data_IF_163039835215
#
_entry.id   IF_163039835215
#
_cell.length_a   1.000
_cell.length_b   1.000
_cell.length_c   1.000
_cell.angle_alpha   90.00
_cell.angle_beta   90.00
_cell.angle_gamma   90.00
#
_symmetry.space_group_name_H-M   'P 1'
#
loop_
_entity.id
_entity.type
_entity.pdbx_description
1 polymer ?
#
# COMPACT_ATOMS: atom_id res chain seq x y z
N UNK A 1 16.68 60.97 6.87
CA UNK A 1 15.53 60.50 6.91
C UNK A 1 14.76 60.95 5.76
N UNK A 2 14.44 59.47 4.89
CA UNK A 2 13.09 59.53 3.88
C UNK A 2 12.02 59.32 4.87
N UNK A 3 11.28 60.82 4.78
CA UNK A 3 9.60 60.48 5.28
C UNK A 3 8.87 59.59 4.40
N UNK A 4 8.78 58.28 4.89
CA UNK A 4 8.07 57.47 4.25
C UNK A 4 6.48 58.01 4.58
N UNK A 5 5.81 58.45 3.11
CA UNK A 5 4.73 58.73 2.87
C UNK A 5 3.61 58.08 3.84
N UNK A 6 2.26 58.15 4.38
CA UNK A 6 1.69 57.18 4.86
C UNK A 6 1.16 56.63 3.74
N UNK A 7 0.52 55.20 3.58
CA UNK A 7 -0.40 55.07 2.67
C UNK A 7 -1.33 55.43 2.55
N UNK A 8 -1.85 55.78 0.94
CA UNK A 8 -3.05 56.47 1.08
C UNK A 8 -3.88 55.19 0.75
N UNK A 9 -5.03 55.74 0.56
CA UNK A 9 -6.19 54.40 0.04
C UNK A 9 -6.07 54.38 -2.07
N UNK A 10 -5.87 53.02 -2.01
CA UNK A 10 -5.82 53.45 -3.67
C UNK A 10 -5.59 51.30 -3.90
N UNK A 11 -6.96 51.60 -4.56
CA UNK A 11 -7.23 50.20 -4.82
C UNK A 11 -6.77 49.99 -6.12
N UNK A 12 -6.37 50.71 -7.08
CA UNK A 12 -6.21 50.13 -8.48
C UNK A 12 -4.62 49.95 -8.21
N UNK A 13 -4.29 51.09 -7.21
CA UNK A 13 -2.68 50.56 -7.89
C UNK A 13 -2.52 49.01 -6.78
N UNK A 14 -3.21 49.04 -5.54
CA UNK A 14 -3.30 47.25 -5.03
C UNK A 14 -3.64 46.52 -5.32
N UNK A 15 -4.30 46.36 -6.83
CA UNK A 15 -4.88 45.47 -7.65
C UNK A 15 -3.01 45.37 -8.67
N UNK A 16 -3.01 46.53 -9.03
CA UNK A 16 -1.84 46.36 -9.91
C UNK A 16 -0.29 46.21 -9.28
N UNK A 17 -0.12 46.38 -8.13
CA UNK A 17 0.80 45.60 -7.28
C UNK A 17 0.28 44.21 -6.71
N UNK A 18 -0.56 43.94 -6.36
CA UNK A 18 -1.31 42.35 -6.27
C UNK A 18 -0.80 41.60 -7.55
N UNK A 19 -1.09 42.09 -8.46
CA UNK A 19 -0.90 41.41 -9.78
C UNK A 19 0.91 40.69 -10.37
N UNK A 20 1.41 41.80 -9.71
CA UNK A 20 3.18 41.71 -9.97
C UNK A 20 4.03 39.86 -9.25
N UNK A 21 5.12 39.77 -10.16
CA UNK A 21 5.65 38.62 -9.90
C UNK A 21 6.95 38.72 -9.23
N UNK A 22 7.88 38.77 -8.16
CA UNK A 22 7.13 38.83 -6.81
C UNK A 22 6.24 39.70 -6.64
N UNK A 23 5.29 39.69 -6.05
CA UNK A 23 3.80 40.30 -5.28
C UNK A 23 4.83 41.22 -4.01
N UNK A 24 4.63 42.22 -3.99
CA UNK A 24 5.15 43.16 -3.09
C UNK A 24 4.08 43.25 -1.97
N UNK A 25 4.09 42.36 -0.53
CA UNK A 25 2.81 42.10 -0.37
C UNK A 25 3.06 42.99 0.83
N UNK A 26 4.24 43.48 1.65
CA UNK A 26 3.67 44.47 2.69
C UNK A 26 3.36 45.82 2.11
N UNK A 27 3.57 46.23 0.70
CA UNK A 27 3.08 47.13 0.03
C UNK A 27 1.48 47.45 -0.19
N UNK A 28 0.90 46.08 -0.38
CA UNK A 28 -0.37 46.13 -0.72
C UNK A 28 -0.96 46.04 0.54
N UNK A 29 -0.14 44.78 1.67
CA UNK A 29 -1.15 44.88 2.90
C UNK A 29 -0.94 46.36 3.06
N UNK A 30 -0.30 47.33 3.16
CA UNK A 30 -0.18 48.61 3.81
C UNK A 30 -1.78 49.66 3.33
N UNK A 31 -1.40 49.68 2.05
CA UNK A 31 -2.70 50.24 1.30
C UNK A 31 -4.16 49.61 1.26
N UNK A 32 -3.86 48.00 1.41
CA UNK A 32 -5.70 48.24 1.44
C UNK A 32 -5.67 48.19 2.70
N UNK A 33 -5.13 48.32 4.15
CA UNK A 33 -5.23 48.59 5.55
C UNK A 33 -5.60 50.24 5.54
N UNK A 34 -5.07 50.96 4.54
CA UNK A 34 -5.22 52.32 4.46
C UNK A 34 -6.82 52.83 3.91
N UNK A 35 -7.24 51.63 3.11
CA UNK A 35 -8.47 51.74 2.38
C UNK A 35 -9.71 51.47 3.10
N UNK A 36 -9.29 50.32 3.95
CA UNK A 36 -10.28 49.89 4.74
C UNK A 36 -10.55 50.85 6.41
N UNK A 37 -9.97 51.46 6.82
CA UNK A 37 -9.29 52.37 7.52
C UNK A 37 -10.08 53.65 7.38
N UNK A 38 -9.99 53.98 5.85
CA UNK A 38 -10.57 54.79 4.94
C UNK A 38 -12.43 54.62 5.28
N UNK A 39 -12.40 53.33 5.36
CA UNK A 39 -13.96 53.04 5.41
C UNK A 39 -14.74 52.49 3.88
N UNK A 40 -14.09 52.32 2.50
CA UNK A 40 -13.82 52.06 1.34
C UNK A 40 -14.61 50.53 1.15
N UNK A 41 -15.99 50.69 0.60
CA UNK A 41 -16.60 49.87 0.31
C UNK A 41 -16.51 48.79 -1.00
N UNK A 42 -15.27 49.39 -1.31
CA UNK A 42 -14.64 48.45 -3.03
C UNK A 42 -14.52 47.55 -2.33
N UNK A 43 -14.89 45.81 -2.79
CA UNK A 43 -15.11 44.38 -2.56
C UNK A 43 -13.60 44.28 -2.98
N UNK A 44 -12.91 44.87 -3.74
CA UNK A 44 -11.59 44.33 -4.35
C UNK A 44 -10.46 44.33 -2.78
N UNK A 45 -11.36 45.85 -1.82
CA UNK A 45 -10.23 45.90 -0.52
C UNK A 45 -10.09 44.21 -0.55
N UNK A 46 -11.61 43.77 0.11
CA UNK A 46 -11.76 42.82 0.88
C UNK A 46 -11.24 41.44 0.25
N UNK A 47 -11.33 41.27 -0.52
CA UNK A 47 -10.91 40.34 -1.43
C UNK A 47 -10.02 39.69 -1.67
N UNK A 48 -8.61 40.92 -1.82
CA UNK A 48 -7.31 40.77 -1.59
C UNK A 48 -6.64 40.70 -0.61
N UNK A 49 -7.36 41.00 0.42
CA UNK A 49 -6.92 40.73 2.14
C UNK A 49 -7.51 39.32 2.60
N UNK A 50 -8.59 38.66 1.83
CA UNK A 50 -8.55 37.40 1.97
C UNK A 50 -8.27 36.64 1.27
N UNK A 51 -7.37 36.39 0.00
CA UNK A 51 -6.55 35.91 -0.65
C UNK A 51 -4.80 36.10 -0.16
N UNK A 52 -4.80 36.86 0.33
CA UNK A 52 -3.37 36.91 0.81
C UNK A 52 -3.50 36.29 1.92
N UNK A 53 -4.28 36.32 3.30
CA UNK A 53 -4.69 35.75 4.30
C UNK A 53 -4.26 33.86 3.59
N UNK A 54 -5.05 33.88 3.04
CA UNK A 54 -4.86 32.27 2.46
C UNK A 54 -3.52 31.90 2.24
N UNK A 55 -3.34 32.64 0.85
CA UNK A 55 -1.75 32.44 0.53
C UNK A 55 -0.77 32.31 1.54
N UNK A 56 -0.69 33.06 2.60
CA UNK A 56 -0.02 33.15 4.18
C UNK A 56 -0.48 31.94 5.02
N UNK A 57 -0.90 31.33 4.50
CA UNK A 57 -1.44 30.01 5.22
C UNK A 57 -2.58 29.82 6.16
N UNK A 58 -3.13 31.13 6.37
CA UNK A 58 -4.12 31.41 7.05
C UNK A 58 -5.78 31.12 6.52
N UNK A 59 -6.12 30.11 6.32
CA UNK A 59 -7.29 29.81 5.60
C UNK A 59 -8.64 30.18 6.44
N UNK A 60 -8.32 29.99 7.52
CA UNK A 60 -9.54 30.91 8.26
C UNK A 60 -9.69 32.15 8.24
N UNK A 61 -8.72 32.62 8.89
CA UNK A 61 -8.30 34.24 8.94
C UNK A 61 -8.97 34.77 7.38
N UNK A 62 -8.70 33.97 6.25
CA UNK A 62 -8.85 34.23 5.12
C UNK A 62 -10.43 34.28 4.66
N UNK A 63 -11.53 33.89 5.68
CA UNK A 63 -12.78 33.46 5.21
C UNK A 63 -13.55 34.93 5.78
N UNK A 64 -13.27 35.85 6.79
CA UNK A 64 -14.12 36.97 7.25
C UNK A 64 -14.20 38.03 6.06
N UNK A 65 -12.59 38.26 5.53
CA UNK A 65 -12.69 39.13 4.56
C UNK A 65 -13.29 38.72 2.83
N UNK A 66 -13.74 37.69 2.79
CA UNK A 66 -13.81 37.47 1.77
C UNK A 66 -15.74 37.27 1.44
N UNK A 67 -16.28 36.53 2.75
CA UNK A 67 -17.64 36.87 3.14
C UNK A 67 -18.19 38.19 2.53
N UNK A 68 -17.18 39.63 3.74
CA UNK A 68 -17.31 41.05 3.56
C UNK A 68 -17.26 41.38 1.54
N UNK A 69 -16.37 41.02 1.06
CA UNK A 69 -16.22 40.93 -0.56
C UNK A 69 -17.77 40.39 -1.33
N UNK A 70 -17.99 39.09 -0.78
CA UNK A 70 -19.22 38.53 -1.57
C UNK A 70 -20.60 39.27 -1.30
N UNK A 71 -20.51 40.13 0.05
CA UNK A 71 -21.64 40.82 0.86
C UNK A 71 -21.31 41.99 -0.32
N UNK A 72 -20.47 42.78 -0.23
CA UNK A 72 -20.36 43.99 -1.36
C UNK A 72 -20.58 44.07 -2.40
N UNK A 73 -20.40 42.64 -3.25
CA UNK A 73 -20.46 42.42 -4.57
C UNK A 73 -21.02 41.08 -5.03
N UNK A 74 -22.34 41.09 -4.55
CA UNK A 74 -23.02 40.02 -4.65
C UNK A 74 -23.30 39.26 -6.02
N UNK A 75 -23.01 40.41 -7.41
CA UNK A 75 -23.47 39.71 -8.43
C UNK A 75 -22.01 39.84 -9.64
N UNK A 76 -20.75 39.79 -8.26
CA UNK A 76 -19.37 39.35 -8.95
C UNK A 76 -19.52 38.15 -8.51
N UNK A 77 -18.59 37.14 -10.03
CA UNK A 77 -18.26 36.14 -9.87
C UNK A 77 -17.02 35.74 -8.71
N UNK A 78 -16.22 36.34 -8.98
CA UNK A 78 -14.71 36.35 -8.46
C UNK A 78 -14.84 36.45 -6.74
N UNK A 79 -15.02 37.12 -5.77
CA UNK A 79 -15.17 37.09 -4.59
C UNK A 79 -16.32 35.95 -4.03
N UNK A 80 -16.82 35.44 -4.93
CA UNK A 80 -18.06 34.15 -4.25
C UNK A 80 -16.60 32.68 -4.66
N UNK A 81 -15.90 33.01 -5.97
CA UNK A 81 -15.39 32.05 -6.12
C UNK A 81 -13.90 31.74 -5.34
N UNK A 82 -13.73 32.80 -4.86
CA UNK A 82 -12.35 33.26 -3.65
C UNK A 82 -12.55 32.69 -2.06
N UNK A 83 -14.19 32.72 -1.96
CA UNK A 83 -14.87 32.22 -0.99
C UNK A 83 -14.71 31.01 -0.64
N UNK A 84 -15.37 30.18 -1.49
CA UNK A 84 -15.74 28.86 -2.40
C UNK A 84 -14.17 28.05 -2.30
N UNK A 85 -13.36 28.82 -2.53
CA UNK A 85 -12.20 27.85 -2.82
C UNK A 85 -11.28 28.19 -1.28
N UNK A 86 -11.47 28.76 -1.14
CA UNK A 86 -11.28 29.26 0.81
C UNK A 86 -11.98 28.11 1.50
N UNK A 87 -13.12 28.00 1.67
CA UNK A 87 -13.99 26.98 2.46
C UNK A 87 -13.88 25.52 2.01
N UNK A 88 -12.93 24.91 0.92
CA UNK A 88 -13.62 23.88 0.44
C UNK A 88 -12.89 22.66 1.35
N UNK A 89 -11.71 23.24 1.77
CA UNK A 89 -10.76 21.66 2.99
C UNK A 89 -11.84 21.83 4.10
N UNK A 90 -11.99 22.78 4.76
CA UNK A 90 -12.38 22.66 6.28
C UNK A 90 -14.16 22.86 6.29
N UNK A 91 -14.84 24.27 5.62
CA UNK A 91 -16.19 24.20 5.09
C UNK A 91 -17.11 23.71 4.31
N UNK A 92 -16.82 22.72 3.73
CA UNK A 92 -17.11 21.96 2.17
C UNK A 92 -18.90 22.34 2.30
N UNK A 93 -19.83 22.32 3.19
CA UNK A 93 -20.98 22.34 3.08
C UNK A 93 -21.39 23.87 2.88
N UNK A 94 -20.58 24.78 3.20
CA UNK A 94 -20.36 26.19 2.98
C UNK A 94 -20.03 26.55 1.49
N UNK A 95 -19.30 26.17 0.79
CA UNK A 95 -18.41 26.38 -0.44
C UNK A 95 -19.83 25.63 -1.02
N UNK A 96 -19.76 24.32 -0.94
CA UNK A 96 -20.70 24.01 -1.71
C UNK A 96 -22.02 25.06 -2.30
N UNK A 97 -22.37 25.77 -1.19
CA UNK A 97 -23.56 26.76 -0.97
C UNK A 97 -23.31 28.02 -2.12
N UNK A 98 -21.93 28.57 -1.88
CA UNK A 98 -21.62 29.55 -2.32
C UNK A 98 -21.06 29.24 -3.77
N UNK A 99 -21.02 28.22 -4.40
CA UNK A 99 -20.52 27.46 -5.94
C UNK A 99 -21.98 27.46 -6.36
N UNK A 100 -22.66 26.90 -5.61
CA UNK A 100 -24.47 26.55 -6.60
C UNK A 100 -24.85 28.02 -6.80
N UNK A 101 -24.60 28.99 -5.94
CA UNK A 101 -24.84 30.31 -6.28
C UNK A 101 -24.50 31.06 -7.51
N UNK A 102 -22.94 30.49 -7.80
CA UNK A 102 -22.24 31.00 -8.72
C UNK A 102 -22.25 30.03 -10.04
N UNK A 103 -23.21 28.84 -9.65
CA UNK A 103 -23.69 28.44 -10.93
C UNK A 103 -24.99 28.53 -11.36
N UNK A 104 -25.43 29.09 -10.45
CA UNK A 104 -27.22 29.80 -10.68
C UNK A 104 -26.99 30.80 -11.33
N UNK A 105 -25.98 31.81 -11.84
CA UNK A 105 -26.09 32.73 -12.84
C UNK A 105 -25.40 32.36 -13.68
N UNK A 106 -24.41 31.65 -13.43
CA UNK A 106 -23.75 31.18 -14.82
C UNK A 106 -22.87 29.88 -14.68
N UNK A 107 -23.95 28.87 -15.41
CA UNK A 107 -23.86 27.38 -15.26
C UNK A 107 -22.61 26.61 -15.37
N UNK A 108 -22.00 27.47 -16.65
CA UNK A 108 -20.50 27.30 -16.98
C UNK A 108 -19.53 27.53 -16.57
N UNK A 109 -19.78 28.15 -15.66
CA UNK A 109 -18.54 28.48 -15.11
C UNK A 109 -17.42 27.59 -14.15
N UNK A 110 -16.57 27.42 -15.29
CA UNK A 110 -15.00 26.29 -14.85
C UNK A 110 -14.56 26.06 -13.43
N UNK A 111 -14.09 27.24 -13.01
CA UNK A 111 -14.28 27.21 -11.25
C UNK A 111 -15.19 26.32 -10.60
N UNK A 112 -16.23 27.31 -10.73
CA UNK A 112 -17.22 26.71 -9.74
C UNK A 112 -17.42 25.03 -10.26
N UNK A 113 -17.76 24.41 -11.00
CA UNK A 113 -17.76 22.96 -10.81
C UNK A 113 -16.70 22.38 -11.00
N UNK A 114 -15.41 22.51 -11.37
CA UNK A 114 -14.37 22.33 -10.74
C UNK A 114 -14.17 21.86 -8.82
N UNK A 115 -14.70 22.89 -8.51
CA UNK A 115 -14.80 23.13 -7.54
C UNK A 115 -16.02 22.11 -5.93
N UNK A 116 -17.33 21.97 -7.32
CA UNK A 116 -18.19 20.88 -6.70
C UNK A 116 -17.65 19.71 -6.79
N UNK A 117 -16.56 19.26 -7.91
CA UNK A 117 -16.27 18.09 -8.42
C UNK A 117 -15.65 17.48 -7.60
N UNK A 118 -14.42 18.57 -6.97
CA UNK A 118 -13.67 18.29 -5.73
C UNK A 118 -14.51 17.82 -4.37
N UNK A 119 -15.46 18.53 -4.26
CA UNK A 119 -16.49 18.76 -3.04
C UNK A 119 -17.32 17.23 -2.85
N UNK A 120 -17.72 16.75 -4.07
CA UNK A 120 -18.19 15.62 -4.44
C UNK A 120 -17.08 14.39 -4.23
N UNK A 121 -16.39 14.56 -4.47
CA UNK A 121 -14.68 13.89 -4.49
C UNK A 121 -14.47 13.24 -2.93
N UNK A 122 -14.52 14.61 -2.29
CA UNK A 122 -14.15 14.33 -0.58
C UNK A 122 -15.81 14.06 0.18
N UNK A 123 -17.04 14.27 -0.49
CA UNK A 123 -17.80 13.51 0.09
C UNK A 123 -17.90 11.87 -0.38
N UNK A 124 -16.77 11.38 -0.93
CA UNK A 124 -17.01 10.26 -1.75
C UNK A 124 -18.13 9.83 -2.16
N UNK A 125 -19.01 10.91 -2.62
CA UNK A 125 -20.12 10.93 -3.96
C UNK A 125 -19.19 10.87 -5.29
N UNK A 126 -18.94 9.78 -5.56
CA UNK A 126 -18.02 9.30 -6.81
C UNK A 126 -18.91 9.71 -8.23
N UNK A 127 -19.84 9.74 -8.02
CA UNK A 127 -20.86 9.68 -9.36
C UNK A 127 -21.53 11.24 -9.60
N UNK A 128 -21.63 12.06 -9.10
CA UNK A 128 -21.13 13.42 -9.28
C UNK A 128 -20.56 13.77 -9.64
N UNK A 129 -19.37 13.40 -8.82
CA UNK A 129 -18.11 14.54 -9.16
C UNK A 129 -18.07 13.99 -10.63
N UNK A 130 -17.93 12.31 -11.05
CA UNK A 130 -17.41 11.60 -12.39
C UNK A 130 -18.84 13.03 -13.56
N UNK A 131 -20.21 12.93 -13.18
CA UNK A 131 -20.64 14.09 -13.73
C UNK A 131 -20.53 15.19 -14.39
N UNK A 132 -19.98 15.55 -13.36
CA UNK A 132 -19.12 16.95 -13.27
C UNK A 132 -17.51 17.06 -14.47
N UNK A 133 -17.01 16.37 -14.37
CA UNK A 133 -15.48 16.33 -14.71
C UNK A 133 -16.18 16.18 -15.89
N UNK A 134 -17.27 15.18 -16.23
CA UNK A 134 -17.52 14.60 -17.65
C UNK A 134 -18.49 16.09 -18.62
N UNK A 135 -18.82 16.53 -17.66
CA UNK A 135 -19.21 17.87 -18.64
C UNK A 135 -18.44 19.21 -18.65
N UNK A 136 -17.08 19.29 -18.14
CA UNK A 136 -16.36 19.93 -18.41
C UNK A 136 -15.18 19.38 -19.42
N UNK A 137 -15.37 18.24 -19.99
CA UNK A 137 -14.49 17.50 -20.70
C UNK A 137 -15.31 17.56 -22.03
N UNK A 138 -16.44 17.87 -21.95
CA UNK A 138 -17.17 17.46 -22.88
C UNK A 138 -17.27 19.22 -24.03
N UNK A 139 -17.03 20.24 -22.50
CA UNK A 139 -16.70 21.38 -23.35
C UNK A 139 -15.44 21.53 -23.62
N UNK A 140 -14.04 20.95 -23.21
CA UNK A 140 -12.75 20.78 -23.54
C UNK A 140 -12.19 19.56 -23.32
N UNK A 141 -11.71 18.79 -24.25
CA UNK A 141 -11.54 17.36 -23.99
C UNK A 141 -10.51 17.35 -23.83
N UNK A 142 -9.29 18.63 -23.48
CA UNK A 142 -8.02 18.47 -23.40
C UNK A 142 -7.84 19.57 -21.79
N UNK A 143 -8.79 19.79 -21.32
CA UNK A 143 -9.05 20.06 -19.79
C UNK A 143 -8.02 19.90 -18.60
N UNK A 144 -6.80 20.36 -18.21
CA UNK A 144 -6.22 19.41 -18.11
C UNK A 144 -6.51 19.47 -16.41
N UNK A 145 -7.55 20.30 -15.76
CA UNK A 145 -8.08 20.15 -14.40
C UNK A 145 -9.05 19.28 -14.43
N UNK A 146 -9.80 19.42 -15.57
CA UNK A 146 -10.71 17.99 -15.13
C UNK A 146 -10.84 16.90 -15.73
N UNK A 147 -9.22 16.42 -16.13
CA UNK A 147 -8.51 15.48 -16.37
C UNK A 147 -7.49 14.97 -15.34
N UNK A 148 -7.32 16.12 -14.35
CA UNK A 148 -7.01 15.45 -13.11
C UNK A 148 -8.21 15.00 -12.47
N UNK A 149 -9.52 15.84 -12.12
CA UNK A 149 -10.48 15.53 -11.47
C UNK A 149 -11.17 13.83 -11.62
N UNK A 150 -11.29 13.29 -13.07
CA UNK A 150 -11.15 12.29 -13.57
C UNK A 150 -10.35 11.34 -13.10
N UNK A 151 -9.06 11.29 -12.84
CA UNK A 151 -7.39 10.67 -12.78
C UNK A 151 -8.33 10.56 -11.17
N UNK A 152 -8.25 11.41 -10.33
CA UNK A 152 -8.72 11.39 -8.73
C UNK A 152 -9.93 10.88 -8.20
N UNK A 153 -10.97 10.84 -9.23
CA UNK A 153 -11.83 9.91 -8.96
C UNK A 153 -11.47 8.28 -9.27
N UNK A 154 -11.06 7.92 -10.23
CA UNK A 154 -10.49 6.70 -10.40
C UNK A 154 -9.75 6.35 -9.67
N UNK A 155 -8.85 6.96 -9.08
CA UNK A 155 -8.21 6.59 -7.98
C UNK A 155 -8.97 6.41 -6.32
N UNK A 156 -9.97 7.06 -6.42
CA UNK A 156 -11.09 7.19 -5.13
C UNK A 156 -11.90 5.76 -5.34
N UNK A 157 -11.95 5.35 -6.59
CA UNK A 157 -12.78 4.31 -6.96
C UNK A 157 -12.07 2.78 -6.88
N UNK A 158 -10.35 3.38 -6.04
CA UNK A 158 -9.55 1.80 -6.31
C UNK A 158 -9.05 1.69 -7.58
N UNK A 159 -9.70 2.11 -8.56
CA UNK A 159 -8.92 2.13 -10.30
C UNK A 159 -7.59 2.19 -10.50
N UNK A 160 -6.69 2.02 -10.09
CA UNK A 160 -4.91 2.64 -9.95
C UNK A 160 -4.79 2.74 -11.13
N UNK A 161 -4.93 1.84 -11.82
CA UNK A 161 -4.41 2.36 -13.23
C UNK A 161 -5.10 3.04 -14.25
N UNK A 162 -6.50 3.36 -14.03
CA UNK A 162 -7.52 4.24 -15.02
C UNK A 162 -6.53 5.51 -14.42
N UNK A 163 -6.61 5.68 -12.99
CA UNK A 163 -5.78 6.92 -12.45
C UNK A 163 -4.37 7.01 -12.43
N UNK A 164 -3.75 6.32 -12.73
CA UNK A 164 -2.32 6.62 -13.70
C UNK A 164 -2.29 6.90 -15.09
N UNK A 165 -3.31 6.65 -15.62
CA UNK A 165 -3.29 6.63 -17.14
C UNK A 165 -4.05 8.01 -17.22
N UNK A 166 -5.02 8.15 -16.39
CA UNK A 166 -5.02 9.97 -16.73
C UNK A 166 -4.41 10.70 -16.52
N UNK A 167 -3.78 10.48 -15.06
CA UNK A 167 -2.42 11.58 -14.44
C UNK A 167 -1.28 12.05 -16.10
N UNK A 168 -0.68 10.57 -16.60
CA UNK A 168 0.10 10.71 -17.74
C UNK A 168 -0.62 11.15 -18.76
N UNK A 169 -1.69 10.89 -19.04
CA UNK A 169 -2.56 11.91 -20.25
C UNK A 169 -2.16 13.62 -19.72
N UNK A 170 -2.33 13.79 -18.73
CA UNK A 170 -2.46 15.62 -18.02
C UNK A 170 -0.84 15.62 -18.13
N UNK A 171 0.01 14.74 -18.05
CA UNK A 171 1.43 15.31 -18.35
C UNK A 171 1.85 15.16 -20.16
N UNK A 172 0.61 14.58 -20.60
CA UNK A 172 1.42 14.96 -21.82
C UNK A 172 0.97 15.77 -22.52
N UNK A 173 -0.07 17.05 -22.11
CA UNK A 173 -0.26 17.97 -22.17
C UNK A 173 0.17 19.18 -21.66
N UNK A 174 0.55 18.83 -20.04
CA UNK A 174 1.00 19.96 -19.45
C UNK A 174 2.22 19.30 -19.11
N UNK A 175 3.20 19.00 -19.16
CA UNK A 175 4.44 18.54 -18.45
C UNK A 175 4.72 18.97 -17.06
N UNK A 176 4.22 19.98 -17.07
CA UNK A 176 4.64 21.22 -15.44
C UNK A 176 3.37 21.20 -14.33
N UNK A 177 2.52 20.08 -14.68
CA UNK A 177 1.17 20.34 -14.10
C UNK A 177 1.40 19.50 -12.53
N UNK A 178 1.71 20.29 -11.44
CA UNK A 178 2.14 19.59 -10.38
C UNK A 178 1.24 18.87 -9.41
N UNK A 179 -0.17 18.65 -10.19
CA UNK A 179 -1.59 18.02 -9.37
C UNK A 179 -0.85 16.57 -10.10
N UNK A 180 -0.80 16.63 -11.66
CA UNK A 180 -0.63 15.25 -11.87
C UNK A 180 0.59 14.44 -11.41
N UNK A 181 1.65 15.37 -11.35
CA UNK A 181 3.22 14.71 -10.49
C UNK A 181 2.38 14.32 -9.26
N UNK A 182 2.16 14.98 -8.05
CA UNK A 182 1.16 14.87 -7.07
C UNK A 182 0.66 13.27 -7.45
N UNK A 183 -0.23 13.22 -8.46
CA UNK A 183 -1.41 11.99 -8.64
C UNK A 183 -0.55 10.82 -8.81
N UNK A 184 0.23 10.97 -9.56
CA UNK A 184 1.27 9.65 -10.25
C UNK A 184 1.91 9.54 -8.69
N UNK A 185 2.53 10.29 -8.29
CA UNK A 185 3.16 9.95 -6.42
C UNK A 185 2.25 8.65 -6.25
N UNK A 186 1.26 8.81 -5.74
CA UNK A 186 -0.17 8.34 -5.51
C UNK A 186 -0.54 6.61 -5.63
N UNK A 187 -0.29 6.72 -7.03
CA UNK A 187 -1.34 6.08 -8.18
C UNK A 187 -0.73 4.84 -8.13
N UNK A 188 0.75 4.35 -8.12
CA UNK A 188 1.43 3.57 -8.56
C UNK A 188 1.09 2.12 -7.22
N UNK A 189 0.83 1.17 -8.03
CA UNK A 189 0.89 -0.39 -7.51
C UNK A 189 2.21 -0.44 -6.99
N UNK A 190 2.75 -1.10 -6.06
CA UNK A 190 4.02 -1.35 -5.29
C UNK A 190 4.26 -2.94 -6.02
N UNK A 191 4.74 -2.32 -7.24
CA UNK A 191 5.01 -3.91 -7.95
C UNK A 191 6.40 -4.63 -6.61
N UNK A 192 6.21 -5.08 -5.74
CA UNK A 192 7.16 -5.72 -5.36
C UNK A 192 8.16 -6.86 -5.84
N UNK A 193 9.13 -6.44 -6.03
CA UNK A 193 10.25 -7.55 -6.45
C UNK A 193 11.19 -7.61 -5.23
N UNK A 194 10.82 -9.16 -5.25
CA UNK A 194 11.70 -9.33 -3.42
C UNK A 194 12.42 -10.35 -4.23
N UNK A 195 13.61 -10.17 -3.56
CA UNK A 195 14.82 -11.26 -3.75
C UNK A 195 15.23 -11.66 -2.41
N UNK A 196 15.28 -12.58 -2.13
CA UNK A 196 15.85 -13.53 -0.79
C UNK A 196 16.84 -14.57 -0.96
N UNK A 197 18.08 -13.64 -1.00
CA UNK A 197 19.39 -15.16 -0.96
C UNK A 197 19.66 -15.56 0.33
N UNK A 198 19.69 -16.55 -0.13
CA UNK A 198 20.19 -17.18 1.56
C UNK A 198 21.27 -18.24 1.37
N UNK A 199 22.28 -18.38 2.60
CA UNK A 199 23.38 -19.55 2.81
C UNK A 199 22.54 -20.45 4.03
N UNK A 200 22.81 -21.37 3.76
CA UNK A 200 22.60 -22.56 5.30
C UNK A 200 23.17 -23.62 5.03
N UNK A 201 23.84 -23.55 6.50
CA UNK A 201 24.38 -24.85 6.89
C UNK A 201 24.09 -25.64 8.49
N UNK A 202 23.56 -26.68 8.08
CA UNK A 202 22.75 -27.69 8.52
C UNK A 202 23.41 -28.88 9.26
N UNK A 203 23.91 -28.39 10.33
CA UNK A 203 24.41 -29.84 11.50
C UNK A 203 23.59 -30.52 12.41
N UNK A 204 23.91 -32.21 11.75
CA UNK A 204 22.99 -33.07 12.95
C UNK A 204 24.02 -34.20 13.22
N UNK A 205 23.45 -35.00 14.18
CA UNK A 205 24.16 -35.96 14.71
C UNK A 205 24.75 -37.05 13.18
N UNK A 206 23.74 -36.89 12.18
CA UNK A 206 24.22 -37.44 10.92
C UNK A 206 25.54 -37.11 9.97
N UNK A 207 25.87 -35.98 10.03
CA UNK A 207 26.82 -34.95 9.46
C UNK A 207 26.52 -33.65 9.51
N UNK A 208 27.40 -33.07 8.20
CA UNK A 208 27.10 -32.00 8.06
C UNK A 208 26.73 -31.49 6.61
N UNK A 209 26.01 -30.63 6.19
CA UNK A 209 25.63 -29.96 5.33
C UNK A 209 25.27 -28.35 5.11
N UNK A 210 25.98 -27.91 3.64
CA UNK A 210 26.15 -26.58 3.48
C UNK A 210 25.25 -26.33 2.09
N UNK A 211 24.71 -25.19 1.99
CA UNK A 211 23.73 -25.14 0.97
C UNK A 211 23.91 -23.53 0.41
N UNK A 212 22.96 -23.36 -0.63
CA UNK A 212 22.90 -21.45 -1.37
C UNK A 212 21.78 -22.12 -1.63
N UNK A 213 20.59 -21.13 -2.17
CA UNK A 213 19.25 -20.93 -3.30
C UNK A 213 19.20 -19.35 -2.30
N UNK A 214 18.28 -18.91 -3.62
CA UNK A 214 17.88 -17.66 -3.53
C UNK A 214 16.34 -18.05 -4.10
N UNK A 215 15.29 -17.26 -3.81
CA UNK A 215 13.65 -17.32 -3.97
C UNK A 215 14.02 -15.62 -4.51
N UNK A 216 13.24 -15.85 -5.97
CA UNK A 216 12.92 -14.05 -6.38
C UNK A 216 11.10 -14.08 -6.43
N UNK A 217 10.30 -12.78 -5.74
CA UNK A 217 8.79 -13.12 -5.91
C UNK A 217 8.64 -11.56 -7.08
N UNK A 218 7.64 -11.91 -7.89
CA UNK A 218 8.00 -10.21 -8.41
C UNK A 218 6.44 -10.39 -8.54
N UNK A 219 5.90 -9.61 -8.38
CA UNK A 219 3.96 -9.13 -8.20
C UNK A 219 3.94 -8.80 -9.43
N UNK A 220 2.66 -9.03 -10.08
CA UNK A 220 2.44 -8.96 -11.55
C UNK A 220 1.44 -7.61 -11.23
N UNK A 221 0.85 -8.11 -10.46
CA UNK A 221 -0.23 -6.84 -10.19
C UNK A 221 -0.38 -7.05 -8.56
N UNK A 222 -1.12 -6.10 -8.31
CA UNK A 222 -1.56 -5.62 -6.71
C UNK A 222 -1.67 -7.00 -5.71
N UNK A 223 -2.29 -7.78 -6.34
CA UNK A 223 -2.68 -9.06 -5.71
C UNK A 223 -2.25 -10.32 -6.40
N UNK A 224 -1.72 -10.36 -7.00
CA UNK A 224 -0.76 -11.59 -8.00
C UNK A 224 0.71 -11.75 -7.99
N UNK A 225 1.48 -12.82 -7.14
CA UNK A 225 2.75 -12.71 -7.05
C UNK A 225 3.18 -14.06 -7.83
N UNK A 226 4.44 -13.90 -8.50
CA UNK A 226 4.86 -15.08 -8.98
C UNK A 226 6.32 -15.49 -8.20
N UNK A 227 6.48 -16.59 -7.56
CA UNK A 227 7.58 -16.89 -7.13
C UNK A 227 8.47 -18.43 -8.39
N UNK A 228 9.83 -17.61 -8.03
CA UNK A 228 11.05 -18.62 -8.56
C UNK A 228 11.77 -18.81 -7.62
N UNK A 229 12.21 -19.85 -7.57
CA UNK A 229 13.55 -20.79 -6.23
C UNK A 229 14.54 -21.54 -7.15
N UNK A 230 15.63 -21.42 -6.50
CA UNK A 230 16.52 -22.64 -6.73
C UNK A 230 17.43 -22.65 -5.44
N UNK A 231 17.95 -23.54 -5.19
CA UNK A 231 18.36 -24.05 -3.83
C UNK A 231 19.05 -25.41 -4.16
N UNK A 232 20.43 -25.22 -4.08
CA UNK A 232 21.73 -26.12 -3.91
C UNK A 232 21.97 -26.77 -2.60
N UNK A 233 22.02 -28.06 -2.19
CA UNK A 233 22.99 -28.51 -1.08
C UNK A 233 23.43 -29.54 -1.54
N UNK A 234 25.02 -29.53 -0.71
CA UNK A 234 25.49 -30.65 -0.80
C UNK A 234 25.45 -32.27 -0.14
N UNK A 235 24.16 -31.85 0.78
CA UNK A 235 23.71 -33.36 1.39
C UNK A 235 22.00 -32.71 1.92
N UNK A 236 21.13 -32.92 0.70
CA UNK A 236 20.04 -32.97 2.11
C UNK A 236 19.79 -33.35 3.18
N UNK A 237 19.30 -32.36 4.22
CA UNK A 237 19.15 -33.41 5.61
C UNK A 237 17.67 -32.93 5.46
N UNK A 238 16.77 -34.36 5.16
CA UNK A 238 15.22 -34.39 5.30
C UNK A 238 15.15 -34.90 6.76
N UNK A 239 14.36 -34.23 7.38
CA UNK A 239 13.77 -34.88 8.33
C UNK A 239 12.56 -35.44 8.10
N UNK A 240 12.72 -36.94 7.73
CA UNK A 240 11.26 -37.46 7.68
C UNK A 240 11.04 -38.02 8.94
N UNK A 241 9.91 -37.41 9.35
CA UNK A 241 9.22 -36.98 10.35
C UNK A 241 8.53 -38.92 10.96
N UNK A 242 9.72 -39.18 10.84
CA UNK A 242 9.12 -40.45 11.95
C UNK A 242 10.93 -41.68 11.86
N UNK A 243 11.83 -41.61 10.90
CA UNK A 243 12.68 -42.09 10.86
C UNK A 243 14.51 -42.11 10.93
N UNK A 244 14.29 -40.97 11.22
CA UNK A 244 15.90 -40.24 11.57
C UNK A 244 15.92 -39.36 10.19
N UNK A 245 17.11 -38.89 10.15
CA UNK A 245 17.37 -37.93 8.55
C UNK A 245 17.92 -38.54 7.42
N UNK A 246 17.45 -38.50 6.42
CA UNK A 246 18.33 -39.06 5.65
C UNK A 246 18.76 -37.96 5.04
N UNK A 247 20.52 -37.83 3.89
CA UNK A 247 20.69 -37.34 3.67
C UNK A 247 21.23 -37.76 1.93
N UNK A 248 20.14 -36.44 1.02
CA UNK A 248 21.12 -36.67 0.11
C UNK A 248 20.92 -35.68 -0.71
N UNK A 249 22.10 -35.70 -1.34
CA UNK A 249 22.34 -34.09 -2.65
C UNK A 249 21.35 -33.76 -3.65
N UNK A 250 20.64 -32.62 -3.11
CA UNK A 250 19.93 -31.80 -3.74
C UNK A 250 19.88 -30.83 -4.82
N UNK A 251 19.36 -30.25 -5.58
CA UNK A 251 19.35 -29.34 -6.60
C UNK A 251 17.54 -29.56 -7.03
N UNK A 252 17.06 -28.39 -6.28
CA UNK A 252 15.45 -27.84 -6.09
C UNK A 252 15.35 -26.74 -6.92
N UNK A 253 14.43 -26.80 -7.48
CA UNK A 253 13.64 -25.88 -8.83
C UNK A 253 11.98 -25.69 -8.02
N UNK A 254 11.60 -24.40 -7.82
CA UNK A 254 10.38 -23.90 -7.39
C UNK A 254 9.86 -23.13 -8.82
N UNK A 255 8.81 -23.33 -8.21
CA UNK A 255 7.95 -22.25 -9.45
C UNK A 255 6.18 -21.95 -8.71
N UNK A 256 5.85 -20.77 -8.28
CA UNK A 256 4.96 -20.37 -7.32
C UNK A 256 3.97 -19.54 -8.19
N UNK A 257 2.63 -19.07 -7.98
CA UNK A 257 1.67 -18.83 -8.24
C UNK A 257 0.95 -18.39 -7.01
N UNK A 258 0.52 -16.95 -6.50
CA UNK A 258 -0.06 -16.59 -5.64
C UNK A 258 -1.18 -14.94 -5.44
N UNK A 259 -1.99 -15.54 -5.33
CA UNK A 259 -3.45 -14.31 -5.21
C UNK A 259 -3.64 -14.31 -3.76
N UNK A 260 -3.85 -12.97 -3.95
CA UNK A 260 -4.07 -12.45 -2.05
C UNK A 260 -5.16 -11.22 -2.89
N UNK A 261 -6.12 -11.30 -2.63
CA UNK A 261 -7.66 -10.25 -2.47
C UNK A 261 -7.85 -9.64 -0.94
N UNK A 262 -7.34 -9.08 -0.58
CA UNK A 262 -7.40 -8.45 0.53
C UNK A 262 -8.87 -8.51 1.68
N UNK A 263 -8.82 -8.89 2.49
CA UNK A 263 -10.12 -9.39 3.69
C UNK A 263 -11.29 -9.93 2.61
N UNK A 264 -11.16 -10.89 1.72
CA UNK A 264 -11.99 -11.72 1.46
C UNK A 264 -10.89 -13.53 0.57
N UNK A 265 -9.82 -13.45 0.23
CA UNK A 265 -9.57 -15.06 0.26
C UNK A 265 -8.26 -14.56 -0.38
N UNK A 266 -7.59 -16.05 -0.23
CA UNK A 266 -6.01 -16.04 -1.06
C UNK A 266 -5.72 -17.57 -1.40
N UNK A 267 -5.01 -17.71 -2.50
CA UNK A 267 -4.21 -19.00 -2.67
C UNK A 267 -3.12 -18.90 -3.46
N UNK A 268 -2.63 -20.13 -3.46
CA UNK A 268 -1.42 -20.19 -3.62
C UNK A 268 -1.12 -21.78 -4.21
N UNK A 269 -0.60 -21.87 -5.75
CA UNK A 269 0.11 -22.62 -6.12
C UNK A 269 1.35 -23.18 -6.23
N UNK A 270 1.83 -24.15 -5.88
CA UNK A 270 3.49 -24.00 -6.06
C UNK A 270 3.70 -25.51 -6.47
N UNK A 271 4.49 -25.74 -7.89
CA UNK A 271 5.37 -26.92 -7.87
C UNK A 271 6.94 -26.89 -7.64
N UNK A 272 7.35 -28.00 -6.60
CA UNK A 272 8.64 -27.85 -6.50
C UNK A 272 9.00 -29.46 -6.78
N UNK A 273 10.43 -29.07 -8.01
CA UNK A 273 10.83 -30.48 -8.39
C UNK A 273 12.50 -30.67 -7.90
N UNK A 274 12.71 -31.52 -7.84
CA UNK A 274 13.62 -32.23 -6.76
C UNK A 274 14.59 -33.11 -7.35
N UNK A 275 15.80 -32.82 -7.74
CA UNK A 275 16.60 -33.94 -8.21
C UNK A 275 17.93 -34.44 -6.99
N UNK A 276 18.07 -35.64 -6.96
CA UNK A 276 18.69 -36.79 -6.27
C UNK A 276 20.09 -36.92 -6.87
N UNK A 277 21.17 -36.28 -6.41
CA UNK A 277 22.39 -37.20 -7.31
C UNK A 277 22.28 -38.55 -7.13
N UNK A 278 22.03 -39.28 -8.74
CA UNK A 278 22.09 -41.20 -8.83
C UNK A 278 20.75 -41.42 -8.41
N UNK A 279 20.12 -40.88 -7.81
CA UNK A 279 18.68 -41.39 -7.68
C UNK A 279 17.71 -41.07 -8.33
N UNK A 280 16.21 -41.39 -8.13
CA UNK A 280 14.63 -41.16 -9.03
C UNK A 280 14.63 -39.57 -8.58
N UNK A 281 14.23 -38.86 -9.72
CA UNK A 281 13.54 -37.38 -9.49
C UNK A 281 12.38 -37.72 -8.62
N UNK A 282 12.05 -36.65 -7.68
CA UNK A 282 11.41 -36.23 -7.02
C UNK A 282 10.09 -35.14 -7.18
N UNK A 283 8.79 -34.80 -7.35
CA UNK A 283 7.89 -33.71 -7.34
C UNK A 283 6.99 -34.01 -6.73
N UNK A 284 7.03 -32.04 -6.15
CA UNK A 284 5.67 -31.86 -5.78
C UNK A 284 4.39 -30.61 -6.09
N UNK A 285 3.29 -30.58 -5.56
CA UNK A 285 2.44 -29.64 -5.97
C UNK A 285 1.79 -29.20 -4.54
N UNK A 286 2.01 -27.98 -4.10
CA UNK A 286 1.18 -27.77 -3.00
C UNK A 286 0.03 -26.40 -3.16
N UNK A 287 -1.17 -26.94 -2.91
CA UNK A 287 -2.02 -25.99 -2.62
C UNK A 287 -2.44 -25.12 -1.58
N UNK A 288 -2.84 -23.82 -1.52
CA UNK A 288 -3.27 -23.67 -0.14
C UNK A 288 -4.31 -22.32 -0.79
N UNK A 289 -5.34 -22.61 -0.10
CA UNK A 289 -6.15 -21.54 0.30
C UNK A 289 -6.02 -21.06 1.98
N UNK A 290 -6.32 -19.63 2.00
CA UNK A 290 -7.35 -19.00 2.88
C UNK A 290 -8.71 -17.94 2.47
N UNK A 291 -9.56 -17.97 3.37
CA UNK A 291 -10.81 -17.17 3.48
C UNK A 291 -10.64 -15.85 4.96
N UNK A 292 -10.73 -14.89 4.39
CA UNK A 292 -10.92 -13.78 5.73
C UNK A 292 -12.13 -13.55 5.89
N UNK A 293 -12.33 -14.52 7.08
CA UNK A 293 -13.46 -14.32 8.00
C UNK A 293 -14.11 -12.96 8.43
N UNK A 294 -13.16 -12.15 9.36
CA UNK A 294 -12.99 -10.41 9.34
C UNK A 294 -11.86 -10.48 9.04
N UNK A 295 -11.72 -8.90 9.70
CA UNK A 295 -9.92 -8.29 9.21
C UNK A 295 -9.08 -9.09 10.65
N UNK A 296 -9.59 -9.75 11.34
CA UNK A 296 -8.75 -10.01 12.94
C UNK A 296 -8.82 -11.45 12.83
N UNK A 297 -9.65 -12.55 12.05
CA UNK A 297 -9.78 -13.97 11.93
C UNK A 297 -9.70 -14.64 10.59
N UNK A 298 -8.92 -15.57 10.28
CA UNK A 298 -8.63 -16.19 8.96
C UNK A 298 -8.97 -17.52 9.28
N UNK A 299 -9.30 -18.20 7.96
CA UNK A 299 -9.08 -19.49 8.12
C UNK A 299 -8.51 -20.43 6.85
N UNK A 300 -7.49 -21.10 7.00
CA UNK A 300 -6.25 -21.60 6.09
C UNK A 300 -6.71 -23.03 5.70
N UNK A 301 -6.46 -23.49 4.78
CA UNK A 301 -6.40 -25.13 4.46
C UNK A 301 -5.59 -25.48 3.35
N UNK A 302 -4.95 -26.90 3.24
CA UNK A 302 -4.04 -26.95 1.68
C UNK A 302 -4.14 -28.44 1.67
N UNK A 303 -3.72 -28.46 0.32
CA UNK A 303 -3.13 -29.89 0.01
C UNK A 303 -2.19 -29.62 -0.54
N UNK A 304 -0.68 -30.85 -0.61
CA UNK A 304 0.60 -30.92 -0.91
C UNK A 304 0.51 -32.69 -1.60
N UNK A 305 0.95 -32.77 -2.52
CA UNK A 305 1.07 -34.17 -3.32
C UNK A 305 2.08 -34.10 -3.78
N UNK A 306 3.20 -35.53 -3.26
CA UNK A 306 4.37 -35.85 -3.73
C UNK A 306 4.81 -36.90 -4.86
N UNK A 307 5.15 -37.16 -5.94
CA UNK A 307 4.99 -38.03 -6.74
C UNK A 307 6.48 -38.42 -7.48
N UNK A 308 6.33 -39.61 -7.89
CA UNK A 308 8.36 -39.77 -8.46
C UNK A 308 7.78 -41.44 -8.64
N UNK A 309 9.51 -41.93 -8.71
CA UNK A 309 9.67 -43.18 -7.86
C UNK A 309 8.55 -43.67 -6.85
N UNK A 310 7.92 -44.83 -6.52
CA UNK A 310 7.53 -45.59 -5.55
C UNK A 310 7.27 -44.76 -4.03
N UNK A 311 9.16 -44.77 -3.80
CA UNK A 311 9.28 -44.53 -2.66
C UNK A 311 8.84 -42.46 -2.41
N UNK A 312 8.88 -41.98 -2.87
CA UNK A 312 8.41 -40.43 -3.10
C UNK A 312 6.85 -39.89 -3.17
N UNK A 313 5.99 -40.75 -2.85
CA UNK A 313 4.45 -40.88 -3.17
C UNK A 313 4.44 -40.34 -1.84
N UNK A 314 3.59 -38.92 -1.65
CA UNK A 314 3.01 -38.76 -0.68
C UNK A 314 2.23 -37.93 -0.49
N UNK A 315 1.91 -37.50 0.71
CA UNK A 315 0.33 -36.39 0.88
C UNK A 315 0.54 -35.67 2.08
N UNK A 316 -0.16 -34.99 2.12
CA UNK A 316 -0.26 -33.56 3.58
C UNK A 316 -1.75 -32.93 3.11
N UNK A 317 -2.46 -33.10 3.88
CA UNK A 317 -3.33 -31.65 3.92
C UNK A 317 -3.11 -31.23 5.28
N UNK A 318 -3.60 -30.04 5.37
CA UNK A 318 -3.60 -29.16 6.42
C UNK A 318 -4.68 -28.22 6.15
N UNK A 319 -4.75 -27.92 7.85
CA UNK A 319 -6.17 -26.91 8.35
C UNK A 319 -5.80 -26.11 9.30
N UNK A 320 -6.04 -24.78 9.55
CA UNK A 320 -5.59 -24.43 10.31
C UNK A 320 -6.34 -23.02 10.61
N UNK A 321 -6.58 -22.07 11.52
CA UNK A 321 -6.82 -20.44 11.69
C UNK A 321 -5.72 -19.56 12.30
N UNK A 322 -6.04 -18.22 11.92
CA UNK A 322 -5.19 -17.62 12.29
C UNK A 322 -5.65 -16.12 12.92
N UNK A 323 -5.79 -15.79 14.20
CA UNK A 323 -6.37 -14.43 14.60
C UNK A 323 -4.98 -13.17 15.32
N UNK A 324 -5.78 -12.36 15.00
CA UNK A 324 -4.63 -11.23 15.15
C UNK A 324 -5.33 -10.98 16.85
N UNK A 325 -4.60 -10.85 17.95
CA UNK A 325 -5.06 -10.66 18.79
C UNK A 325 -5.09 -8.81 19.43
N UNK A 326 -4.52 -8.29 19.07
CA UNK A 326 -3.79 -7.01 18.69
C UNK A 326 -2.84 -6.26 17.62
N UNK A 327 -3.10 -4.99 17.71
CA UNK A 327 -1.87 -4.58 16.21
C UNK A 327 -0.40 -5.34 16.39
N UNK A 328 0.06 -5.80 17.22
CA UNK A 328 0.85 -6.24 17.60
C UNK A 328 1.21 -7.58 17.90
N UNK A 329 0.35 -7.89 17.88
CA UNK A 329 0.38 -9.84 17.80
C UNK A 329 -0.98 -10.26 17.35
N UNK A 330 -0.35 -12.16 16.63
CA UNK A 330 -1.34 -12.62 15.61
C UNK A 330 -1.30 -14.15 16.23
N UNK A 331 -1.88 -15.24 16.52
CA UNK A 331 -1.88 -16.22 16.78
C UNK A 331 -2.36 -16.93 15.86
N UNK A 332 -1.75 -19.03 15.29
CA UNK A 332 -2.35 -19.47 14.74
C UNK A 332 -2.04 -20.90 15.26
N UNK A 333 -3.07 -21.66 14.76
CA UNK A 333 -3.34 -23.27 15.10
C UNK A 333 -3.73 -23.83 13.88
N UNK A 334 -2.61 -25.07 13.61
CA UNK A 334 -2.55 -25.77 12.48
C UNK A 334 -2.88 -27.55 12.33
N UNK A 335 -3.56 -27.99 12.43
CA UNK A 335 -3.61 -29.36 11.92
C UNK A 335 -3.14 -29.99 10.80
N UNK A 336 -2.06 -31.06 10.62
CA UNK A 336 -1.34 -31.69 9.56
C UNK A 336 -2.15 -33.34 9.95
N UNK A 337 -2.50 -33.45 8.40
CA UNK A 337 -2.75 -35.36 8.51
C UNK A 337 -1.62 -35.71 7.26
N UNK A 338 -0.36 -35.69 7.51
CA UNK A 338 0.65 -36.62 6.66
C UNK A 338 0.52 -37.96 6.39
N UNK A 339 0.56 -38.29 4.84
CA UNK A 339 1.12 -39.96 4.59
C UNK A 339 2.32 -40.09 3.40
N UNK A 340 3.02 -40.65 4.00
CA UNK A 340 4.34 -41.14 2.75
C UNK A 340 4.61 -42.19 2.69
N UNK A 341 5.12 -42.69 1.08
CA UNK A 341 5.29 -43.97 1.40
C UNK A 341 6.77 -44.69 1.69
N UNK A 342 7.80 -43.68 2.05
CA UNK A 342 8.84 -44.37 2.60
C UNK A 342 9.01 -45.18 4.30
N UNK A 343 8.19 -45.24 4.67
CA UNK A 343 7.23 -45.41 5.64
C UNK A 343 7.13 -47.16 6.04
N UNK A 344 7.36 -47.81 4.70
CA UNK A 344 6.88 -49.42 4.54
C UNK A 344 5.56 -50.01 4.66
N UNK A 345 4.87 -49.42 5.05
CA UNK A 345 3.76 -49.16 5.47
C UNK A 345 3.26 -47.40 5.91
N UNK A 346 2.02 -46.60 4.81
CA UNK A 346 1.47 -45.81 4.98
C UNK A 346 0.76 -46.00 6.09
N UNK A 347 1.17 -45.11 6.79
CA UNK A 347 0.82 -44.39 8.34
C UNK A 347 0.10 -43.08 7.57
N UNK A 348 -0.66 -42.72 8.12
CA UNK A 348 -1.49 -41.54 8.58
C UNK A 348 -0.86 -41.27 9.60
N UNK A 349 -0.20 -39.61 9.59
CA UNK A 349 0.59 -39.08 10.96
C UNK A 349 -0.28 -37.84 11.22
N UNK A 350 -0.87 -37.75 12.42
CA UNK A 350 -1.16 -36.16 12.56
C UNK A 350 -0.30 -35.65 13.38
N UNK A 351 -0.36 -34.45 13.24
CA UNK A 351 0.67 -33.50 13.86
C UNK A 351 -0.35 -32.22 13.82
N UNK A 352 -0.07 -31.00 15.25
CA UNK A 352 -0.36 -29.66 15.31
C UNK A 352 0.84 -28.83 15.55
N UNK A 353 0.49 -27.81 15.14
CA UNK A 353 1.62 -26.70 15.43
C UNK A 353 0.55 -25.46 15.91
N UNK A 354 1.29 -24.75 16.91
CA UNK A 354 0.61 -23.58 17.43
C UNK A 354 1.76 -22.01 17.38
N UNK A 355 1.44 -21.28 16.80
CA UNK A 355 2.16 -20.15 16.86
C UNK A 355 1.88 -18.68 17.55
N UNK A 356 2.86 -18.13 17.80
CA UNK A 356 2.61 -16.19 18.07
C UNK A 356 3.33 -16.01 17.11
N UNK A 357 2.90 -14.68 16.45
CA UNK A 357 3.36 -13.67 16.20
C UNK A 357 3.32 -12.15 16.84
N UNK A 358 5.11 -11.58 16.69
CA UNK A 358 4.75 -10.59 17.36
C UNK A 358 4.98 -9.81 16.28
N UNK A 359 4.64 -8.29 15.64
CA UNK A 359 5.18 -7.57 15.07
C UNK A 359 5.12 -5.94 15.61
N UNK A 360 6.79 -5.87 15.49
CA UNK A 360 7.66 -4.53 16.23
C UNK A 360 7.60 -3.48 15.27
N UNK A 361 7.89 -2.37 16.37
CA UNK A 361 8.35 -1.01 15.21
C UNK A 361 9.14 -1.57 14.10
N UNK A 362 9.49 -0.69 13.22
CA UNK A 362 10.19 -0.72 12.26
C UNK A 362 10.07 -1.95 11.18
N UNK A 363 8.97 -2.15 11.29
CA UNK A 363 8.31 -3.45 10.87
C UNK A 363 9.24 -4.96 10.86
N UNK A 364 9.69 -4.95 12.35
CA UNK A 364 10.41 -6.15 12.63
C UNK A 364 8.75 -7.08 12.94
N UNK A 365 9.52 -8.45 13.06
CA UNK A 365 8.74 -9.97 12.81
C UNK A 365 9.36 -10.90 13.54
N UNK A 366 8.88 -11.01 14.58
CA UNK A 366 9.76 -12.37 15.46
C UNK A 366 7.91 -13.40 15.38
N UNK A 367 8.26 -14.15 15.01
CA UNK A 367 7.28 -15.88 15.97
C UNK A 367 8.44 -16.87 16.82
N UNK A 368 7.31 -17.45 17.21
CA UNK A 368 7.65 -18.88 18.04
C UNK A 368 6.71 -19.70 18.30
N UNK A 369 6.85 -20.91 17.73
CA UNK A 369 6.00 -21.89 18.07
C UNK A 369 6.39 -23.27 18.13
N UNK A 370 5.41 -24.21 18.84
CA UNK A 370 5.59 -25.63 19.11
C UNK A 370 4.55 -26.26 18.31
N UNK A 371 5.04 -27.70 17.21
CA UNK A 371 4.78 -28.68 17.06
C UNK A 371 4.67 -29.97 17.76
N UNK A 372 3.50 -31.01 17.67
CA UNK A 372 3.40 -32.38 18.30
C UNK A 372 2.48 -33.18 17.82
N UNK A 373 3.21 -34.29 17.48
CA UNK A 373 2.69 -35.92 16.77
C UNK A 373 2.85 -36.29 17.53
N UNK A 374 1.26 -36.66 18.23
CA UNK A 374 1.14 -38.22 18.73
C UNK A 374 1.82 -39.13 18.67
N UNK A 375 0.97 -39.66 17.26
CA UNK A 375 1.39 -40.76 16.90
C UNK A 375 3.30 -41.47 17.18
N UNK A 376 3.76 -40.77 16.93
CA UNK A 376 5.28 -40.61 16.93
C UNK A 376 5.69 -40.18 18.59
N UNK A 377 5.37 -39.37 19.06
CA UNK A 377 6.02 -38.85 20.23
C UNK A 377 6.36 -37.58 19.76
N UNK A 378 6.30 -36.96 19.19
CA UNK A 378 7.17 -35.85 18.80
C UNK A 378 7.51 -34.30 19.30
N UNK A 379 7.94 -33.61 19.77
CA UNK A 379 7.96 -32.08 20.07
C UNK A 379 8.71 -31.35 18.93
N UNK A 380 7.98 -30.57 18.74
CA UNK A 380 9.28 -29.38 17.48
C UNK A 380 8.76 -28.08 18.11
N UNK A 381 10.07 -27.38 18.39
CA UNK A 381 9.93 -26.18 18.93
C UNK A 381 11.15 -25.46 17.96
N UNK A 382 10.41 -24.19 17.38
CA UNK A 382 10.56 -23.45 16.62
C UNK A 382 10.32 -21.67 16.24
N UNK A 383 11.38 -21.07 15.92
CA UNK A 383 11.24 -19.83 15.71
C UNK A 383 12.03 -18.89 14.65
N UNK A 384 11.61 -17.41 14.40
CA UNK A 384 12.68 -16.85 13.29
C UNK A 384 11.99 -15.28 13.81
N UNK A 385 12.72 -14.68 13.51
CA UNK A 385 13.33 -13.13 13.65
C UNK A 385 13.67 -12.81 12.03
N UNK A 386 12.77 -11.61 11.54
CA UNK A 386 12.92 -10.83 10.47
C UNK A 386 13.80 -9.03 11.28
N UNK A 387 14.53 -8.86 11.35
CA UNK A 387 14.96 -7.67 11.49
C UNK A 387 15.48 -6.44 10.39
N UNK A 388 14.69 -5.34 10.29
CA UNK A 388 14.77 -4.86 9.03
C UNK A 388 16.26 -3.71 9.66
N UNK A 389 17.08 -3.43 9.21
CA UNK A 389 18.23 -2.91 9.30
C UNK A 389 18.34 -1.54 8.41
N UNK A 390 17.75 -1.66 6.94
CA UNK A 390 17.37 0.00 6.64
C UNK A 390 16.27 -0.63 5.77
N UNK A 391 15.60 0.61 5.09
CA UNK A 391 14.37 0.72 4.30
C UNK A 391 14.44 -0.94 3.37
N UNK A 392 15.63 -1.23 2.58
CA UNK A 392 15.90 -2.29 1.69
C UNK A 392 16.73 -3.43 2.45
N UNK A 393 17.06 -3.57 3.36
CA UNK A 393 17.85 -4.87 3.73
C UNK A 393 16.99 -5.42 4.89
N UNK A 394 17.00 -6.57 5.37
CA UNK A 394 16.85 -7.14 6.47
C UNK A 394 17.23 -8.19 6.68
N UNK A 395 17.87 -8.79 8.29
CA UNK A 395 18.55 -9.92 8.75
C UNK A 395 17.75 -10.83 8.91
N UNK A 396 17.95 -11.95 8.33
CA UNK A 396 17.07 -12.89 9.15
C UNK A 396 17.39 -14.15 10.14
N UNK A 397 16.90 -14.82 11.05
CA UNK A 397 17.15 -15.89 12.00
C UNK A 397 15.94 -16.81 11.75
N UNK A 398 16.69 -17.99 12.15
CA UNK A 398 15.18 -19.04 12.13
C UNK A 398 16.25 -20.41 12.99
N UNK A 399 15.45 -20.79 14.20
CA UNK A 399 15.82 -21.51 14.47
C UNK A 399 14.94 -22.65 14.79
N UNK A 400 15.63 -24.02 15.22
CA UNK A 400 14.16 -25.07 15.11
C UNK A 400 14.83 -26.34 16.18
N UNK A 401 14.04 -27.10 17.03
CA UNK A 401 14.60 -28.57 17.76
C UNK A 401 13.71 -29.47 17.49
N UNK A 402 13.73 -30.52 17.07
CA UNK A 402 13.12 -32.02 16.67
C UNK A 402 13.32 -32.83 17.86
N UNK A 403 12.41 -33.18 18.76
CA UNK A 403 12.99 -34.01 20.17
C UNK A 403 12.88 -35.75 19.53
N UNK A 404 12.14 -35.83 18.40
CA UNK A 404 12.64 -37.39 17.99
C UNK A 404 13.84 -37.32 17.64
N UNK A 405 14.48 -36.77 16.68
CA UNK A 405 15.85 -37.10 15.85
C UNK A 405 17.06 -36.20 16.79
N UNK A 406 16.45 -35.63 17.88
CA UNK A 406 17.58 -34.65 18.64
C UNK A 406 17.79 -33.59 17.56
N UNK A 407 18.01 -33.42 16.85
CA UNK A 407 18.08 -32.51 15.79
C UNK A 407 17.89 -30.92 16.06
N UNK A 408 19.04 -30.08 15.78
CA UNK A 408 19.05 -29.11 16.23
C UNK A 408 18.98 -27.87 14.28
N UNK A 409 18.73 -27.10 14.51
CA UNK A 409 18.72 -26.08 13.23
C UNK A 409 18.84 -24.59 13.15
N UNK A 410 20.02 -23.97 12.72
CA UNK A 410 19.88 -22.65 12.95
C UNK A 410 20.24 -21.88 11.72
N UNK A 411 19.79 -20.88 11.22
CA UNK A 411 20.35 -20.13 10.02
C UNK A 411 20.34 -18.92 10.72
N UNK A 412 21.05 -18.15 9.29
CA UNK A 412 20.98 -16.43 9.30
C UNK A 412 20.92 -16.00 7.61
N UNK A 413 19.99 -15.64 7.46
CA UNK A 413 20.05 -14.70 6.02
C UNK A 413 20.32 -13.07 5.81
N UNK A 414 19.71 -12.84 4.36
CA UNK A 414 19.70 -11.46 4.54
C UNK A 414 18.81 -11.29 3.27
N UNK A 415 17.42 -10.53 3.66
CA UNK A 415 16.54 -10.21 2.60
C UNK A 415 16.72 -8.91 1.89
N UNK A 416 16.79 -8.40 0.73
CA UNK A 416 16.79 -7.28 0.28
C UNK A 416 15.34 -7.17 -0.95
N UNK A 417 15.01 -5.79 -0.26
CA UNK A 417 13.61 -5.02 -0.98
C UNK A 417 14.25 -4.13 -1.92
N UNK A 418 13.71 -4.11 -3.01
CA UNK A 418 13.55 -3.02 -4.26
C UNK A 418 12.78 -2.10 -4.37
#
# INVERSE_FOLDING_TARGET
>A
MSVRAEPVCNVDDAQRLFAQQPRPIAEVQAMLSACEAAGSTDYRVYMFQGVMNREAGDREGAIAPLEKAHQLAPDEANPALELGFTLEEKHARQAAKVYQEVLARNPSSKAALLGMGRIYRGWNDLDQATAIYEQLLKANPQDTDALNGMAWVALARRNRTEGQAGFEKVLSIDPNNEEAHIGLSKAPDVYRYVFEGSGTLVSTSSGTSWGFGGDGLIGVTAFDTIELGEYHYTNELQTLTAIGVAVLPSDDIRAGYHRLVPLTYAFSVVYDYRGHNGLPTENWLDALGTVYVTDNFRLFGGYRQAWGAFQWNGRLIRGGFSASLSPSWEVSAAAYDAAQAIFSNYFDIWSWVFDAYWHGPHNALVNAGVGYSPLIDNVDLHGRAILPVTERIAVQFTVGHNSINADTRATVGLRFNW
#
